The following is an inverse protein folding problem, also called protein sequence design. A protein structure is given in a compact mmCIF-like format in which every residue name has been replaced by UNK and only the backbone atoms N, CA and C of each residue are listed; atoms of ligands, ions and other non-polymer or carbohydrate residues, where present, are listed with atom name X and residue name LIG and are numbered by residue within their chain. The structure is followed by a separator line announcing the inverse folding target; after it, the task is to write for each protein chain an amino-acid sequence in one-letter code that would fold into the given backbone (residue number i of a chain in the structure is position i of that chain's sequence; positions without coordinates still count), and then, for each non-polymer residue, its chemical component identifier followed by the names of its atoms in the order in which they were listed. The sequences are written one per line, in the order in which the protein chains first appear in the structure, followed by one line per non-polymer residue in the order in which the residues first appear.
data_IF_683917509666
#
_entry.id   IF_683917509666
#
_cell.length_a   1.000
_cell.length_b   1.000
_cell.length_c   1.000
_cell.angle_alpha   90.00
_cell.angle_beta   90.00
_cell.angle_gamma   90.00
#
_symmetry.space_group_name_H-M   'P 1'
#
loop_
_entity.id
_entity.type
_entity.pdbx_description
1 polymer ?
#
# COMPACT_ATOMS: atom_id res chain seq x y z
N UNK A 1 59.73 -34.03 7.70
CA UNK A 1 60.25 -32.54 7.69
C UNK A 1 61.27 -33.09 8.02
N UNK A 2 63.11 -32.59 7.17
CA UNK A 2 64.22 -32.14 7.31
C UNK A 2 64.59 -31.35 8.06
N UNK A 3 65.20 -31.76 9.43
CA UNK A 3 65.20 -30.20 10.69
C UNK A 3 66.48 -29.91 9.99
N UNK A 4 66.94 -28.44 9.76
CA UNK A 4 68.27 -28.08 9.67
C UNK A 4 68.63 -27.29 10.27
N UNK A 5 70.09 -27.64 10.87
CA UNK A 5 70.77 -27.11 12.36
C UNK A 5 70.87 -25.85 12.10
N UNK A 6 70.60 -24.93 11.24
CA UNK A 6 71.29 -23.93 10.79
C UNK A 6 70.17 -22.40 10.91
N UNK A 7 70.64 -21.63 11.87
CA UNK A 7 69.99 -20.43 11.36
C UNK A 7 69.98 -19.65 9.90
N UNK A 8 68.26 -19.42 10.11
CA UNK A 8 68.34 -18.29 8.49
C UNK A 8 67.42 -17.34 8.88
N UNK A 9 68.39 -16.13 8.95
CA UNK A 9 67.25 -14.83 9.49
C UNK A 9 65.96 -14.68 8.85
N UNK A 10 64.61 -14.37 9.78
CA UNK A 10 63.66 -14.19 9.09
C UNK A 10 62.75 -15.34 8.94
N UNK A 11 63.54 -17.08 9.29
CA UNK A 11 62.75 -18.24 9.70
C UNK A 11 62.85 -18.86 10.66
N UNK A 12 61.73 -18.29 11.52
CA UNK A 12 61.24 -18.77 12.36
C UNK A 12 59.99 -19.69 12.90
N UNK A 13 59.71 -20.24 13.61
CA UNK A 13 58.77 -21.57 13.65
C UNK A 13 57.74 -20.64 13.98
N UNK A 14 56.63 -21.04 13.31
CA UNK A 14 54.98 -20.26 13.19
C UNK A 14 54.02 -21.62 13.62
N UNK A 15 52.78 -21.07 14.10
CA UNK A 15 52.22 -22.54 14.23
C UNK A 15 51.10 -21.94 13.16
N UNK A 16 50.30 -23.02 12.45
CA UNK A 16 49.33 -23.13 11.63
C UNK A 16 48.11 -22.80 12.10
N UNK A 17 47.25 -21.64 11.69
CA UNK A 17 46.19 -21.33 12.26
C UNK A 17 44.99 -22.33 12.23
N UNK A 18 44.95 -23.76 11.00
CA UNK A 18 43.97 -24.11 10.63
C UNK A 18 44.62 -25.52 10.80
N UNK A 19 45.96 -26.19 11.23
CA UNK A 19 46.68 -27.14 11.49
C UNK A 19 46.83 -27.62 12.77
N UNK A 20 47.58 -26.70 13.38
CA UNK A 20 48.34 -26.76 14.66
C UNK A 20 49.65 -27.01 14.57
N UNK A 21 49.95 -27.51 13.82
CA UNK A 21 51.51 -27.95 13.02
C UNK A 21 52.43 -26.57 13.21
N UNK A 22 53.83 -26.86 13.68
CA UNK A 22 54.44 -25.89 13.86
C UNK A 22 55.48 -25.81 12.30
N UNK A 23 55.29 -25.05 11.66
CA UNK A 23 56.20 -24.98 10.36
C UNK A 23 56.57 -23.77 10.00
N UNK A 24 57.58 -23.50 9.27
CA UNK A 24 58.36 -22.18 8.93
C UNK A 24 58.25 -20.95 8.36
N UNK A 25 57.91 -19.66 8.63
CA UNK A 25 57.05 -18.94 8.55
C UNK A 25 57.67 -18.42 6.85
N UNK A 26 58.36 -19.36 5.71
CA UNK A 26 58.22 -19.22 4.68
C UNK A 26 57.36 -20.48 4.00
N UNK A 27 57.04 -21.54 4.87
CA UNK A 27 55.89 -22.04 4.32
C UNK A 27 54.06 -21.41 4.45
N UNK A 28 54.19 -20.74 5.33
CA UNK A 28 52.95 -20.42 5.50
C UNK A 28 52.72 -18.79 5.11
N UNK A 29 51.19 -18.66 4.56
CA UNK A 29 51.09 -17.84 3.80
C UNK A 29 49.70 -16.98 4.51
N UNK A 30 48.77 -15.73 4.33
CA UNK A 30 48.05 -15.39 5.23
C UNK A 30 46.40 -15.59 4.14
N UNK A 31 45.33 -15.83 4.30
CA UNK A 31 44.11 -16.31 4.23
C UNK A 31 43.66 -14.95 3.91
N UNK A 32 42.62 -14.79 3.31
CA UNK A 32 41.41 -13.52 3.11
C UNK A 32 40.55 -13.05 4.48
N UNK A 33 40.73 -14.52 5.33
CA UNK A 33 40.22 -14.42 6.29
C UNK A 33 41.34 -13.46 7.84
N UNK A 34 42.76 -13.55 7.14
CA UNK A 34 43.75 -13.07 8.16
C UNK A 34 44.44 -14.15 8.85
N UNK A 35 43.97 -15.15 8.73
CA UNK A 35 44.72 -16.55 9.18
C UNK A 35 46.00 -16.91 8.63
N UNK A 36 46.94 -17.60 9.65
CA UNK A 36 48.13 -17.52 9.18
C UNK A 36 48.06 -19.14 9.13
N UNK A 37 47.86 -19.74 7.28
CA UNK A 37 48.00 -20.88 7.08
C UNK A 37 49.67 -21.52 6.37
N UNK A 38 49.81 -23.19 6.53
CA UNK A 38 50.80 -23.40 5.62
C UNK A 38 49.97 -23.69 4.11
N UNK A 39 51.28 -23.01 3.24
CA UNK A 39 50.67 -22.71 1.72
C UNK A 39 50.04 -24.31 1.08
N UNK A 40 50.31 -25.19 1.80
CA UNK A 40 49.42 -26.64 1.10
C UNK A 40 48.26 -26.83 1.63
N UNK A 41 47.78 -25.99 2.51
CA UNK A 41 46.44 -26.29 2.73
C UNK A 41 45.65 -24.86 2.93
N UNK A 42 46.58 -23.84 2.03
CA UNK A 42 45.66 -22.57 1.75
C UNK A 42 44.74 -22.71 0.49
N UNK A 43 43.81 -21.53 1.24
CA UNK A 43 42.23 -21.56 0.21
C UNK A 43 42.34 -20.26 -0.24
N UNK A 44 42.16 -20.49 -1.86
CA UNK A 44 41.76 -19.05 -2.18
C UNK A 44 40.43 -18.87 -1.96
N UNK A 45 40.65 -17.67 -2.24
CA UNK A 45 38.97 -16.84 -1.98
C UNK A 45 38.46 -17.09 -3.30
N UNK A 46 37.04 -17.53 -3.04
CA UNK A 46 36.15 -17.54 -4.41
C UNK A 46 35.94 -16.02 -4.93
N UNK A 47 35.91 -15.55 -6.12
CA UNK A 47 35.34 -14.33 -6.46
C UNK A 47 34.06 -13.83 -6.30
N UNK A 48 33.11 -14.91 -5.85
CA UNK A 48 31.83 -14.44 -5.79
C UNK A 48 31.65 -14.36 -4.35
N UNK A 49 32.80 -14.79 -3.48
CA UNK A 49 32.92 -13.72 -2.18
C UNK A 49 32.74 -11.91 -2.04
N UNK A 50 33.52 -11.63 -2.85
CA UNK A 50 32.93 -10.07 -3.53
C UNK A 50 31.63 -9.43 -3.95
N UNK A 51 30.62 -10.42 -4.25
CA UNK A 51 29.96 -10.07 -4.83
C UNK A 51 28.92 -9.57 -3.62
N UNK A 52 28.95 -8.07 -3.42
CA UNK A 52 27.50 -7.57 -3.00
C UNK A 52 25.97 -7.46 -3.79
N UNK A 53 24.82 -7.74 -2.65
CA UNK A 53 23.46 -7.97 -3.83
C UNK A 53 23.30 -5.81 -3.55
N UNK A 54 23.10 -5.71 -5.08
CA UNK A 54 22.25 -4.06 -4.81
C UNK A 54 21.02 -4.17 -4.80
N UNK A 55 20.45 -3.35 -4.11
CA UNK A 55 19.05 -3.48 -3.46
C UNK A 55 18.17 -2.67 -4.87
N UNK A 56 17.28 -3.49 -5.41
CA UNK A 56 16.45 -3.43 -6.35
C UNK A 56 15.16 -1.88 -5.83
N UNK A 57 15.36 -1.11 -7.36
CA UNK A 57 15.01 -0.15 -7.08
C UNK A 57 13.11 -0.76 -7.36
N UNK A 58 12.54 -0.54 -6.61
CA UNK A 58 10.96 -1.07 -6.56
C UNK A 58 9.93 0.11 -6.95
N UNK A 59 10.53 1.07 -7.21
CA UNK A 59 9.88 2.61 -7.42
C UNK A 59 9.35 2.62 -8.71
N UNK A 60 7.19 2.89 -8.80
CA UNK A 60 6.87 2.64 -10.20
C UNK A 60 6.73 4.79 -10.73
N UNK A 61 7.70 4.12 -12.08
CA UNK A 61 7.37 5.65 -12.78
C UNK A 61 6.90 6.60 -12.52
N UNK A 62 5.73 5.68 -13.24
CA UNK A 62 4.00 6.75 -13.25
C UNK A 62 2.82 5.54 -12.92
N UNK A 63 2.49 5.48 -11.23
CA UNK A 63 2.00 5.20 -10.86
C UNK A 63 0.27 4.88 -11.01
N UNK A 64 -0.01 6.16 -12.20
CA UNK A 64 -1.59 6.26 -12.68
C UNK A 64 -2.45 5.53 -11.42
N UNK A 65 -2.79 5.83 -10.21
CA UNK A 65 -3.24 5.30 -9.29
C UNK A 65 -4.90 5.57 -9.53
N UNK A 66 -5.58 5.16 -9.13
CA UNK A 66 -7.08 5.34 -9.28
C UNK A 66 -7.69 6.49 -7.98
N UNK A 67 -8.39 6.72 -8.18
CA UNK A 67 -8.79 8.06 -7.94
C UNK A 67 -9.91 7.65 -6.79
N UNK A 68 -9.84 7.55 -5.19
CA UNK A 68 -10.58 7.39 -4.07
C UNK A 68 -12.05 7.42 -4.71
N UNK A 69 -12.93 6.32 -5.29
CA UNK A 69 -14.38 6.77 -4.93
C UNK A 69 -14.90 6.54 -3.40
N UNK A 70 -14.66 7.89 -2.89
CA UNK A 70 -15.37 7.90 -1.58
C UNK A 70 -16.85 8.71 -1.79
N UNK A 71 -17.19 7.03 -1.54
CA UNK A 71 -18.91 7.26 -1.50
C UNK A 71 -19.06 8.28 -0.17
N UNK A 72 -19.90 9.09 -0.09
CA UNK A 72 -20.05 9.74 1.06
C UNK A 72 -21.68 9.34 1.90
N UNK A 73 -21.56 9.84 3.22
CA UNK A 73 -22.47 8.93 4.33
C UNK A 73 -23.05 10.04 5.11
N UNK A 74 -24.31 9.96 5.07
CA UNK A 74 -25.38 10.54 5.77
C UNK A 74 -26.22 9.76 6.62
N UNK A 75 -27.39 10.19 7.33
CA UNK A 75 -28.51 8.96 8.36
C UNK A 75 -29.56 9.74 8.35
N UNK A 76 -30.48 8.89 8.05
CA UNK A 76 -32.08 9.11 8.54
C UNK A 76 -32.28 9.84 9.31
N UNK A 77 -32.42 11.31 9.39
CA UNK A 77 -33.15 12.12 10.65
C UNK A 77 -34.19 11.92 11.68
N UNK A 78 -35.46 11.44 10.60
CA UNK A 78 -36.76 11.17 11.16
C UNK A 78 -36.81 9.59 10.55
N UNK A 79 -37.77 9.00 11.04
CA UNK A 79 -37.94 7.60 10.51
C UNK A 79 -39.30 7.79 10.19
N UNK A 80 -39.00 7.45 8.53
CA UNK A 80 -39.32 7.01 7.28
C UNK A 80 -40.08 5.81 7.34
N UNK A 81 -41.70 5.63 6.82
CA UNK A 81 -42.18 4.23 7.09
C UNK A 81 -42.14 3.44 5.55
N UNK A 82 -42.42 2.44 5.70
CA UNK A 82 -42.96 1.87 4.33
C UNK A 82 -43.88 2.58 3.63
N UNK A 83 -43.56 2.35 2.18
CA UNK A 83 -44.30 3.44 1.15
C UNK A 83 -44.00 4.84 1.43
N UNK A 84 -43.29 5.15 2.10
CA UNK A 84 -42.63 7.09 1.98
C UNK A 84 -42.04 7.05 0.93
N UNK A 85 -42.27 8.25 0.09
CA UNK A 85 -42.14 8.68 -1.50
C UNK A 85 -40.49 9.83 -1.11
N UNK A 86 -40.65 10.21 0.28
CA UNK A 86 -39.64 10.73 0.40
C UNK A 86 -38.92 10.64 1.96
N UNK A 87 -37.71 11.00 2.17
CA UNK A 87 -36.87 10.75 3.31
C UNK A 87 -36.57 11.88 4.00
N UNK A 88 -36.31 12.12 4.92
CA UNK A 88 -35.32 13.32 6.13
C UNK A 88 -34.01 12.91 6.72
N UNK A 89 -33.07 13.81 5.98
CA UNK A 89 -31.59 13.42 6.18
C UNK A 89 -31.20 14.44 7.26
N UNK A 90 -30.09 13.72 7.39
CA UNK A 90 -29.68 14.36 8.98
C UNK A 90 -28.36 15.53 8.11
N UNK A 91 -27.91 15.19 6.88
CA UNK A 91 -27.34 16.55 6.18
C UNK A 91 -27.42 16.08 4.37
N UNK A 92 -27.91 16.70 3.46
CA UNK A 92 -28.35 16.98 2.42
C UNK A 92 -27.15 17.46 1.70
N UNK A 93 -25.97 17.87 2.14
CA UNK A 93 -24.98 18.59 1.07
C UNK A 93 -24.51 17.28 0.07
N UNK A 94 -24.81 17.54 -1.11
CA UNK A 94 -24.39 17.16 -2.08
C UNK A 94 -24.81 16.59 -2.91
N UNK A 95 -26.27 16.68 -2.25
CA UNK A 95 -27.02 16.10 -2.90
C UNK A 95 -27.89 16.73 -4.26
N UNK A 96 -27.97 16.56 -5.29
CA UNK A 96 -28.71 17.51 -6.63
C UNK A 96 -29.91 15.87 -6.98
N UNK A 97 -30.55 16.63 -7.95
CA UNK A 97 -31.20 15.98 -8.76
C UNK A 97 -30.91 15.02 -9.55
N UNK A 98 -31.68 14.12 -9.64
CA UNK A 98 -31.07 12.78 -10.54
C UNK A 98 -30.03 11.58 -9.47
N UNK A 99 -29.46 12.55 -8.25
CA UNK A 99 -28.33 11.66 -7.62
C UNK A 99 -29.09 10.25 -7.15
N UNK A 100 -28.10 9.24 -7.37
CA UNK A 100 -27.99 7.86 -6.91
C UNK A 100 -28.07 8.00 -4.98
N UNK A 101 -28.99 7.66 -4.35
CA UNK A 101 -29.03 7.49 -2.56
C UNK A 101 -29.20 5.98 -2.70
N UNK A 102 -28.45 5.39 -1.81
CA UNK A 102 -28.57 3.50 -0.78
C UNK A 102 -28.83 4.22 0.00
N UNK A 103 -30.52 3.17 0.97
CA UNK A 103 -30.72 3.56 2.17
C UNK A 103 -30.64 2.05 2.57
N UNK A 104 -30.41 2.24 3.70
CA UNK A 104 -30.29 0.88 4.46
C UNK A 104 -31.59 1.01 5.75
N UNK A 105 -32.39 0.12 5.14
CA UNK A 105 -33.57 -0.28 5.67
C UNK A 105 -33.63 -0.92 6.95
N UNK A 106 -34.44 -1.28 7.71
CA UNK A 106 -34.43 -1.57 9.23
C UNK A 106 -34.30 -2.94 9.39
N UNK A 107 -34.99 -4.09 8.71
CA UNK A 107 -34.08 -5.08 8.19
C UNK A 107 -32.70 -5.19 7.69
N UNK A 108 -31.83 -4.41 7.33
CA UNK A 108 -30.54 -4.14 7.39
C UNK A 108 -30.06 -4.61 5.62
N UNK A 109 -31.46 -4.33 4.64
CA UNK A 109 -31.13 -4.60 3.22
C UNK A 109 -30.68 -2.74 2.61
N UNK A 110 -30.44 -3.32 1.50
CA UNK A 110 -30.14 -1.54 1.23
C UNK A 110 -31.30 -1.46 -0.30
N UNK A 111 -31.93 -0.13 0.35
CA UNK A 111 -33.13 0.15 -0.73
C UNK A 111 -32.12 1.28 -1.99
N UNK A 112 -31.85 1.39 -3.11
CA UNK A 112 -30.98 1.70 -4.27
C UNK A 112 -32.23 2.78 -4.76
N UNK A 113 -32.44 4.21 -4.57
CA UNK A 113 -32.99 5.21 -5.58
C UNK A 113 -32.44 6.36 -6.43
N UNK A 114 -33.36 7.14 -6.77
CA UNK A 114 -32.91 8.73 -7.10
C UNK A 114 -33.41 9.50 -6.22
N UNK A 115 -33.06 10.86 -5.93
CA UNK A 115 -33.83 12.10 -5.79
C UNK A 115 -34.62 12.12 -6.67
N UNK A 116 -35.43 13.22 -6.76
CA UNK A 116 -36.44 13.48 -7.48
C UNK A 116 -36.54 15.37 -7.49
N UNK A 117 -35.42 15.99 -7.91
CA UNK A 117 -35.08 17.27 -8.17
C UNK A 117 -34.60 17.65 -6.34
N UNK A 118 -33.85 18.78 -6.67
CA UNK A 118 -33.03 19.84 -5.39
C UNK A 118 -33.56 19.11 -4.13
N UNK A 119 -33.12 18.98 -3.07
CA UNK A 119 -33.63 18.67 -1.61
C UNK A 119 -34.39 19.75 -1.02
N UNK A 120 -35.16 19.94 0.05
CA UNK A 120 -36.15 20.91 0.14
C UNK A 120 -36.07 20.89 1.68
N UNK A 121 -34.69 21.73 2.01
CA UNK A 121 -34.34 21.84 3.45
C UNK A 121 -34.01 20.09 3.69
N UNK A 122 -34.39 19.70 4.53
CA UNK A 122 -33.83 18.39 4.75
C UNK A 122 -34.37 17.14 4.52
N UNK A 123 -35.48 16.78 3.46
CA UNK A 123 -36.35 16.39 3.00
C UNK A 123 -35.76 15.60 1.45
N UNK A 124 -35.75 14.66 1.19
CA UNK A 124 -35.08 14.09 -0.29
C UNK A 124 -36.26 13.78 -0.58
N UNK A 125 -37.02 14.07 -1.78
CA UNK A 125 -37.81 13.12 -2.48
C UNK A 125 -37.62 12.01 -3.88
N UNK A 126 -38.17 10.98 -3.20
CA UNK A 126 -38.17 9.95 -5.03
C UNK A 126 -39.01 10.37 -5.98
N UNK A 127 -38.39 10.00 -7.13
CA UNK A 127 -39.05 9.75 -8.71
C UNK A 127 -40.48 9.13 -8.22
N UNK A 128 -41.80 9.91 -8.90
CA UNK A 128 -43.25 9.25 -8.90
C UNK A 128 -42.64 7.60 -9.41
N UNK A 129 -43.88 6.98 -8.04
CA UNK A 129 -43.45 5.39 -8.21
C UNK A 129 -42.27 4.78 -7.81
N UNK A 130 -41.25 5.58 -7.09
CA UNK A 130 -40.61 4.86 -6.27
C UNK A 130 -40.78 4.98 -4.73
N UNK A 131 -40.90 4.12 -3.98
CA UNK A 131 -40.96 4.14 -2.78
C UNK A 131 -40.45 3.44 -1.75
N UNK A 132 -39.99 3.63 -0.41
CA UNK A 132 -39.29 2.83 0.56
C UNK A 132 -40.05 1.54 0.97
N UNK A 133 -39.69 0.27 0.12
CA UNK A 133 -39.96 -1.15 0.36
C UNK A 133 -40.56 -1.83 1.65
N UNK A 134 -39.66 -0.77 2.55
CA UNK A 134 -39.33 -1.17 3.89
C UNK A 134 -39.24 0.12 4.96
N UNK A 135 -39.71 0.19 6.53
CA UNK A 135 -39.39 1.57 6.77
C UNK A 135 -37.69 0.98 6.96
N UNK A 136 -37.21 2.72 7.21
CA UNK A 136 -36.15 2.77 8.01
C UNK A 136 -35.86 3.87 9.06
N UNK A 137 -35.42 3.55 9.91
CA UNK A 137 -35.34 4.29 11.14
C UNK A 137 -34.57 5.23 11.28
N UNK A 138 -34.58 6.37 12.04
CA UNK A 138 -33.69 7.26 12.35
C UNK A 138 -32.66 6.89 12.84
N UNK A 139 -31.32 7.34 12.63
CA UNK A 139 -29.68 6.43 12.43
C UNK A 139 -29.48 5.63 11.62
N UNK A 140 -30.50 5.45 10.69
CA UNK A 140 -30.04 4.13 9.52
C UNK A 140 -29.04 5.16 8.64
N UNK A 141 -28.12 4.28 7.86
CA UNK A 141 -27.31 4.74 7.09
C UNK A 141 -28.00 5.20 5.60
N UNK A 142 -27.41 6.45 4.54
CA UNK A 142 -27.89 6.49 3.63
C UNK A 142 -26.45 6.83 2.87
N UNK A 143 -26.61 6.32 1.89
CA UNK A 143 -24.98 6.51 0.85
C UNK A 143 -25.32 7.59 -0.04
N UNK A 144 -24.36 8.66 0.13
CA UNK A 144 -24.65 9.79 -1.26
C UNK A 144 -23.63 9.15 -2.15
N UNK A 145 -23.93 9.99 -3.48
CA UNK A 145 -23.13 9.90 -4.20
C UNK A 145 -22.04 10.83 -4.23
N UNK A 146 -20.51 10.90 -4.52
CA UNK A 146 -19.38 10.93 -4.31
C UNK A 146 -19.36 12.24 -4.35
N UNK A 147 -19.38 13.39 -3.22
CA UNK A 147 -19.40 14.77 -3.15
C UNK A 147 -18.39 15.64 -4.58
N UNK A 148 -17.18 15.03 -4.71
CA UNK A 148 -16.24 15.16 -5.68
C UNK A 148 -16.48 14.45 -6.92
N UNK A 149 -17.73 13.58 -7.44
CA UNK A 149 -17.02 13.33 -8.36
C UNK A 149 -17.89 13.93 -9.67
N UNK A 150 -17.45 15.22 -10.07
CA UNK A 150 -16.97 16.15 -11.20
C UNK A 150 -15.79 15.38 -11.96
N UNK A 151 -15.90 14.31 -12.26
CA UNK A 151 -15.10 13.82 -13.39
C UNK A 151 -15.82 13.85 -14.94
N UNK A 152 -16.67 14.84 -15.17
CA UNK A 152 -16.68 15.79 -16.70
C UNK A 152 -16.35 17.37 -16.13
N UNK A 153 -15.28 17.49 -16.54
CA UNK A 153 -15.01 18.85 -17.11
C UNK A 153 -15.76 18.75 -18.66
N UNK A 154 -16.72 18.78 -19.05
CA UNK A 154 -17.00 19.29 -20.21
C UNK A 154 -15.68 20.05 -20.65
N UNK A 155 -15.81 19.04 -22.06
CA UNK A 155 -14.16 19.67 -22.46
C UNK A 155 -14.25 21.25 -23.90
N UNK A 156 -15.38 22.37 -22.67
CA UNK A 156 -15.04 23.58 -23.39
C UNK A 156 -14.61 24.47 -22.37
N UNK A 157 -13.82 24.21 -20.88
CA UNK A 157 -13.50 24.86 -20.28
C UNK A 157 -12.02 25.38 -19.37
N UNK A 158 -11.28 24.47 -20.74
CA UNK A 158 -9.87 24.93 -20.79
C UNK A 158 -9.90 26.05 -21.69
N UNK A 159 -9.33 27.26 -20.88
CA UNK A 159 -9.23 28.79 -21.51
C UNK A 159 -7.09 28.19 -21.59
N UNK A 160 -7.22 28.60 -22.32
CA UNK A 160 -5.64 28.74 -22.74
C UNK A 160 -4.83 29.37 -21.97
N UNK A 161 -4.99 29.43 -21.05
CA UNK A 161 -3.78 30.04 -20.17
C UNK A 161 -3.18 29.41 -19.27
N UNK A 162 -3.76 27.69 -18.76
CA UNK A 162 -3.44 26.90 -18.19
C UNK A 162 -2.53 25.98 -18.74
N UNK A 163 -1.47 26.28 -19.97
CA UNK A 163 -0.31 25.85 -20.69
C UNK A 163 1.15 26.76 -20.52
#
# INVERSE_FOLDING_TARGET
MVVRKTYEHGEYLTICDRTGLRRLRRECDYEWNGNLVWREVWESRHPQDFIHGILDDQSVPDARPDLSSDTGETTVKTTAAIFAEAIDLTSVVGIADEDSIGIVLDDGTEFWTFSDGTPVGDTVSFPPGSYLPKAATALNTVYLPSVNSRIYVSAGEVTGDDL
#
